data_IF_340767993548
#
_entry.id   IF_340767993548
#
_cell.length_a   1.000
_cell.length_b   1.000
_cell.length_c   1.000
_cell.angle_alpha   90.00
_cell.angle_beta   90.00
_cell.angle_gamma   90.00
#
_symmetry.space_group_name_H-M   'P 1'
#
loop_
_entity.id
_entity.type
_entity.pdbx_description
1 polymer ?
#
# COMPACT_ATOMS: atom_id res chain seq x y z
N UNK A 1 -44.41 -18.72 21.79
CA UNK A 1 -43.82 -19.22 20.63
C UNK A 1 -45.07 -20.48 19.96
N UNK A 2 -45.49 -21.38 21.02
CA UNK A 2 -46.71 -22.36 20.59
C UNK A 2 -47.82 -21.81 19.90
N UNK A 3 -48.45 -20.77 20.88
CA UNK A 3 -49.35 -19.51 19.77
C UNK A 3 -49.23 -19.50 18.11
N UNK A 4 -48.05 -18.97 18.06
CA UNK A 4 -47.70 -18.94 16.80
C UNK A 4 -47.27 -19.72 15.78
N UNK A 5 -46.89 -21.34 16.36
CA UNK A 5 -46.87 -22.47 15.10
C UNK A 5 -48.65 -22.52 14.92
N UNK A 6 -48.93 -22.50 16.02
CA UNK A 6 -50.26 -23.20 15.67
C UNK A 6 -51.39 -22.37 14.88
N UNK A 7 -50.97 -20.99 15.02
CA UNK A 7 -51.73 -19.72 14.44
C UNK A 7 -51.42 -19.78 13.01
N UNK A 8 -50.01 -19.79 12.36
CA UNK A 8 -49.69 -20.34 11.18
C UNK A 8 -49.51 -21.35 10.58
N UNK A 9 -50.02 -22.50 11.29
CA UNK A 9 -49.74 -23.79 10.59
C UNK A 9 -48.97 -24.31 10.54
N UNK A 10 -47.54 -23.89 11.38
CA UNK A 10 -46.13 -24.64 10.73
C UNK A 10 -45.52 -25.92 11.34
N UNK A 11 -45.15 -26.64 10.31
CA UNK A 11 -45.10 -28.28 10.52
C UNK A 11 -43.71 -28.30 10.83
N UNK A 12 -42.38 -27.75 10.50
CA UNK A 12 -41.59 -27.52 10.81
C UNK A 12 -40.14 -25.90 10.94
N UNK A 13 -39.50 -26.13 11.43
CA UNK A 13 -38.44 -25.12 11.82
C UNK A 13 -36.93 -25.52 11.33
N UNK A 14 -36.77 -24.47 10.14
CA UNK A 14 -35.41 -24.88 9.90
C UNK A 14 -34.31 -23.88 9.97
N UNK A 15 -33.40 -24.27 10.94
CA UNK A 15 -32.39 -23.26 11.43
C UNK A 15 -30.38 -24.12 11.52
N UNK A 16 -29.51 -23.52 11.53
CA UNK A 16 -28.71 -24.07 11.98
C UNK A 16 -28.64 -24.78 13.82
N UNK A 17 -27.78 -25.38 13.82
CA UNK A 17 -28.00 -26.58 15.21
C UNK A 17 -27.26 -25.67 16.54
N UNK A 18 -27.10 -24.38 16.49
CA UNK A 18 -25.89 -23.55 17.29
C UNK A 18 -27.14 -23.34 18.23
N UNK A 19 -26.74 -23.39 20.16
CA UNK A 19 -27.65 -22.66 20.70
C UNK A 19 -27.67 -21.52 20.60
N UNK A 20 -29.07 -21.03 20.17
CA UNK A 20 -28.87 -19.20 20.26
C UNK A 20 -30.18 -18.71 21.51
N UNK A 21 -28.92 -17.90 22.44
CA UNK A 21 -29.31 -17.27 23.14
C UNK A 21 -30.27 -16.22 23.04
N UNK A 22 -31.24 -15.98 24.51
CA UNK A 22 -31.73 -15.26 24.68
C UNK A 22 -31.56 -14.21 25.17
N UNK A 23 -31.80 -12.95 24.70
CA UNK A 23 -32.10 -11.45 24.95
C UNK A 23 -31.97 -11.69 26.69
N UNK A 24 -32.41 -12.06 27.34
CA UNK A 24 -32.91 -12.43 29.14
C UNK A 24 -31.96 -12.64 29.58
N UNK A 25 -31.10 -14.20 28.71
CA UNK A 25 -29.87 -14.26 29.27
C UNK A 25 -30.54 -15.60 30.13
N UNK A 26 -31.54 -15.58 30.33
CA UNK A 26 -32.13 -16.95 31.23
C UNK A 26 -32.69 -17.81 30.43
N UNK A 27 -32.73 -18.26 29.49
CA UNK A 27 -32.85 -19.44 28.45
C UNK A 27 -31.74 -19.26 27.65
N UNK A 28 -31.19 -20.82 27.73
CA UNK A 28 -30.08 -21.32 26.75
C UNK A 28 -30.22 -21.57 25.64
N UNK A 29 -31.06 -21.92 24.78
CA UNK A 29 -31.42 -21.46 23.60
C UNK A 29 -33.36 -21.16 23.25
N UNK A 30 -33.27 -20.31 22.64
CA UNK A 30 -34.81 -20.00 21.92
C UNK A 30 -35.47 -21.09 21.24
N UNK A 31 -34.67 -21.85 20.87
CA UNK A 31 -35.35 -23.31 20.00
C UNK A 31 -35.90 -23.96 20.77
N UNK A 32 -35.65 -24.13 22.30
CA UNK A 32 -35.25 -25.32 22.95
C UNK A 32 -37.22 -25.88 22.76
N UNK A 33 -38.28 -25.19 22.89
CA UNK A 33 -39.50 -25.62 22.60
C UNK A 33 -39.76 -26.19 21.50
N UNK A 34 -39.26 -25.88 20.02
CA UNK A 34 -39.27 -26.82 19.18
C UNK A 34 -38.38 -27.88 18.93
N UNK A 35 -37.00 -27.96 19.41
CA UNK A 35 -36.37 -29.32 19.65
C UNK A 35 -37.14 -30.09 20.13
N UNK A 36 -37.61 -30.07 21.58
CA UNK A 36 -38.50 -30.68 22.60
C UNK A 36 -39.33 -31.88 21.74
N UNK A 37 -40.43 -30.74 20.96
CA UNK A 37 -41.72 -31.42 20.20
C UNK A 37 -41.04 -31.94 18.95
N UNK A 38 -39.98 -32.24 18.24
CA UNK A 38 -39.63 -33.03 17.06
C UNK A 38 -39.92 -32.08 16.09
N UNK A 39 -40.15 -30.96 15.85
CA UNK A 39 -40.49 -29.90 14.80
C UNK A 39 -39.52 -29.21 14.31
N UNK A 40 -38.13 -29.56 14.75
CA UNK A 40 -37.23 -28.84 14.66
C UNK A 40 -36.02 -29.70 13.22
N UNK A 41 -35.81 -28.62 12.43
CA UNK A 41 -34.67 -29.46 11.26
C UNK A 41 -33.93 -28.72 10.88
N UNK A 42 -32.50 -29.28 11.07
CA UNK A 42 -31.30 -29.21 11.30
C UNK A 42 -30.12 -28.49 9.71
N UNK A 43 -30.11 -27.26 9.88
CA UNK A 43 -29.35 -26.93 8.26
C UNK A 43 -28.03 -26.65 8.51
N UNK A 44 -26.88 -27.36 7.46
CA UNK A 44 -25.85 -26.34 7.50
C UNK A 44 -25.52 -24.82 6.78
N UNK A 45 -24.68 -24.60 7.95
CA UNK A 45 -24.43 -23.34 7.42
C UNK A 45 -23.10 -23.56 6.11
N UNK A 46 -23.01 -22.33 5.32
CA UNK A 46 -22.60 -22.30 4.08
C UNK A 46 -21.10 -21.62 4.40
N UNK A 47 -19.86 -22.60 3.83
CA UNK A 47 -18.38 -21.84 4.47
C UNK A 47 -18.45 -20.77 3.11
N UNK A 48 -17.50 -19.78 3.46
CA UNK A 48 -16.89 -18.56 3.16
C UNK A 48 -18.01 -17.52 3.20
N UNK A 49 -19.28 -17.44 3.40
CA UNK A 49 -20.61 -16.29 2.62
C UNK A 49 -21.33 -16.39 4.29
N UNK A 50 -20.94 -14.77 4.72
CA UNK A 50 -22.08 -14.59 5.82
C UNK A 50 -21.97 -13.05 5.41
N UNK A 51 -23.37 -12.39 6.36
CA UNK A 51 -23.33 -11.13 6.23
C UNK A 51 -22.00 -10.40 7.16
N UNK A 52 -21.66 -10.83 8.07
CA UNK A 52 -20.21 -10.07 8.23
C UNK A 52 -19.33 -9.80 7.44
N UNK A 53 -18.89 -11.54 6.19
CA UNK A 53 -18.20 -11.39 6.03
C UNK A 53 -17.81 -10.33 4.33
N UNK A 54 -19.47 -10.02 4.09
CA UNK A 54 -19.83 -8.79 3.20
C UNK A 54 -19.19 -7.64 3.50
N UNK A 55 -19.75 -7.66 4.67
CA UNK A 55 -19.05 -5.97 5.48
C UNK A 55 -17.73 -5.91 5.43
N UNK A 56 -17.24 -6.57 6.21
CA UNK A 56 -16.00 -6.59 6.28
C UNK A 56 -15.40 -6.14 4.91
N UNK A 57 -15.49 -7.19 3.90
CA UNK A 57 -15.17 -6.98 2.85
C UNK A 57 -15.19 -5.47 2.02
N UNK A 58 -16.73 -5.30 2.30
CA UNK A 58 -16.75 -3.37 1.70
C UNK A 58 -16.01 -2.54 2.38
N UNK A 59 -15.77 -2.65 4.05
CA UNK A 59 -14.86 -1.99 5.00
C UNK A 59 -13.81 -2.45 4.54
N UNK A 60 -13.19 -3.06 4.54
CA UNK A 60 -11.62 -3.28 3.39
C UNK A 60 -11.46 -2.70 2.10
N UNK A 61 -12.46 -2.56 1.58
CA UNK A 61 -12.46 -1.84 0.02
C UNK A 61 -12.37 -0.35 0.40
N UNK A 62 -12.76 0.13 1.65
CA UNK A 62 -13.20 1.73 1.29
C UNK A 62 -11.79 2.30 1.83
N UNK A 63 -11.26 1.59 2.82
CA UNK A 63 -9.56 2.01 2.97
C UNK A 63 -8.73 1.98 1.52
N UNK A 64 -9.03 1.68 0.76
CA UNK A 64 -8.20 1.44 -0.99
C UNK A 64 -8.79 2.45 -1.65
N UNK A 65 -10.22 2.48 -1.26
CA UNK A 65 -10.68 4.07 -1.68
C UNK A 65 -10.49 5.38 -1.64
N UNK A 66 -10.23 5.46 -0.22
CA UNK A 66 -9.40 6.39 0.01
C UNK A 66 -8.40 6.97 -0.35
N UNK A 67 -7.38 5.68 0.05
CA UNK A 67 -5.61 5.71 -0.55
C UNK A 67 -5.76 6.76 -1.72
N UNK A 68 -6.35 5.62 -3.07
CA UNK A 68 -6.76 5.89 -4.01
C UNK A 68 -7.03 7.54 -4.68
N UNK A 69 -7.87 8.30 -4.13
CA UNK A 69 -8.82 8.98 -4.26
C UNK A 69 -7.81 10.36 -3.95
N UNK A 70 -7.38 10.13 -2.42
CA UNK A 70 -5.97 10.80 -2.12
C UNK A 70 -5.45 11.12 -3.25
N UNK A 71 -4.10 9.84 -3.43
CA UNK A 71 -3.14 9.92 -4.66
C UNK A 71 -3.99 10.68 -5.50
N UNK A 72 -5.07 11.09 -6.49
CA UNK A 72 -5.17 11.30 -7.34
C UNK A 72 -5.65 12.94 -6.95
N UNK A 73 -5.51 13.38 -6.11
CA UNK A 73 -5.87 14.83 -5.68
C UNK A 73 -6.82 15.41 -4.90
N UNK A 74 -8.01 14.07 -4.78
CA UNK A 74 -9.06 14.96 -3.77
C UNK A 74 -8.81 14.87 -2.64
N UNK A 75 -9.86 16.15 -1.84
CA UNK A 75 -9.53 16.39 -0.74
C UNK A 75 -10.04 15.18 0.44
N UNK A 76 -9.80 15.05 1.28
CA UNK A 76 -9.89 14.34 2.60
C UNK A 76 -11.60 14.70 3.06
N UNK A 77 -12.01 16.17 2.64
CA UNK A 77 -13.32 16.53 3.29
C UNK A 77 -14.43 15.93 2.10
N UNK A 78 -14.00 16.22 0.72
CA UNK A 78 -15.03 15.88 -0.32
C UNK A 78 -15.17 14.01 0.11
N UNK A 79 -14.11 13.34 0.25
CA UNK A 79 -13.98 12.11 0.29
C UNK A 79 -15.08 11.30 1.49
N UNK A 80 -15.69 12.95 2.42
CA UNK A 80 -16.06 12.30 3.46
C UNK A 80 -15.74 11.49 4.52
N UNK A 81 -14.10 11.72 4.68
CA UNK A 81 -13.29 10.73 5.35
C UNK A 81 -13.38 11.57 7.23
N UNK A 82 -13.27 11.00 8.31
CA UNK A 82 -12.62 11.64 8.92
C UNK A 82 -11.23 12.21 9.85
N UNK A 83 -10.62 12.97 10.29
CA UNK A 83 -9.15 13.42 9.94
C UNK A 83 -8.68 12.31 10.82
N UNK A 84 -8.93 11.62 11.64
CA UNK A 84 -8.10 10.42 12.34
C UNK A 84 -7.93 9.40 11.51
N UNK A 85 -9.42 8.58 10.53
CA UNK A 85 -8.80 8.08 9.62
C UNK A 85 -8.03 8.46 8.49
N UNK A 86 -7.71 9.96 8.01
CA UNK A 86 -6.89 10.60 7.27
C UNK A 86 -5.80 10.23 7.33
N UNK A 87 -5.25 10.58 8.79
CA UNK A 87 -3.68 10.23 9.37
C UNK A 87 -3.73 8.75 9.60
N UNK A 88 -4.10 7.86 9.95
CA UNK A 88 -3.97 6.56 10.07
C UNK A 88 -3.35 5.93 8.66
N UNK A 89 -4.12 6.79 7.45
CA UNK A 89 -3.93 6.26 5.85
C UNK A 89 -2.57 7.08 5.99
N UNK A 90 -2.19 8.71 6.30
CA UNK A 90 -0.80 9.14 5.88
C UNK A 90 0.26 8.35 6.40
N UNK A 91 -0.48 7.43 7.67
CA UNK A 91 1.25 7.37 8.13
C UNK A 91 1.69 6.14 7.35
N UNK A 92 0.42 5.28 7.02
CA UNK A 92 0.49 3.53 6.30
C UNK A 92 1.42 3.90 4.91
N UNK A 93 1.09 5.15 4.59
CA UNK A 93 1.87 6.01 3.17
C UNK A 93 3.01 6.11 3.48
N UNK A 94 3.35 6.83 4.26
CA UNK A 94 4.66 7.55 4.70
C UNK A 94 5.49 6.43 5.28
N UNK A 95 5.04 5.11 6.01
CA UNK A 95 5.69 4.15 6.26
C UNK A 95 6.55 3.47 5.29
N UNK A 96 5.70 3.62 3.24
CA UNK A 96 6.05 2.89 2.67
C UNK A 96 7.20 3.82 2.10
N UNK A 97 6.51 5.03 2.11
CA UNK A 97 7.79 5.63 1.02
C UNK A 97 9.30 5.60 1.93
N UNK A 98 8.65 5.81 2.69
CA UNK A 98 10.20 5.39 3.93
C UNK A 98 11.10 4.14 3.74
N UNK A 99 10.38 3.55 3.58
CA UNK A 99 11.17 1.85 2.87
C UNK A 99 11.56 2.23 1.70
N UNK A 100 10.96 2.45 0.65
CA UNK A 100 11.05 2.42 -0.59
C UNK A 100 12.49 3.27 -0.66
N UNK A 101 12.75 5.13 0.08
CA UNK A 101 13.60 5.85 -0.01
C UNK A 101 15.11 4.94 0.57
N UNK A 102 14.70 4.31 1.81
CA UNK A 102 15.77 3.18 2.33
C UNK A 102 16.58 2.51 1.37
N UNK A 103 15.47 1.96 0.02
CA UNK A 103 16.19 1.11 -0.68
C UNK A 103 16.88 2.15 -1.85
N UNK A 104 15.99 2.83 -2.17
CA UNK A 104 16.87 3.68 -3.21
C UNK A 104 18.29 4.25 -2.42
N UNK A 105 18.34 4.64 -1.60
CA UNK A 105 19.56 5.11 -0.54
C UNK A 105 20.70 3.42 -0.82
N UNK A 106 20.26 2.63 -0.73
CA UNK A 106 20.86 1.22 -1.13
C UNK A 106 21.18 1.25 -2.07
N UNK A 107 20.52 1.42 -3.34
CA UNK A 107 20.86 1.14 -4.95
C UNK A 107 21.56 2.26 -4.68
N UNK A 108 21.93 3.50 -4.77
CA UNK A 108 22.68 4.65 -5.33
C UNK A 108 24.10 4.36 -4.15
N UNK A 109 24.13 4.17 -3.17
CA UNK A 109 25.35 3.37 -2.78
C UNK A 109 26.02 2.25 -3.66
N UNK A 110 25.36 0.99 -3.98
CA UNK A 110 25.76 0.33 -4.57
C UNK A 110 26.43 0.80 -6.34
N UNK A 111 25.50 1.95 -7.15
CA UNK A 111 25.95 2.23 -8.45
C UNK A 111 27.11 2.86 -8.02
N UNK A 112 27.45 4.06 -6.96
CA UNK A 112 28.47 4.49 -6.81
C UNK A 112 29.97 3.72 -6.54
N UNK A 113 30.07 2.62 -5.82
CA UNK A 113 31.04 1.43 -5.65
C UNK A 113 31.07 0.98 -6.87
N UNK A 114 29.90 0.76 -8.16
CA UNK A 114 30.12 -0.30 -8.93
C UNK A 114 31.16 1.25 -10.16
N UNK A 115 30.34 2.33 -10.48
CA UNK A 115 31.25 3.55 -11.01
C UNK A 115 32.76 4.09 -10.80
N UNK A 116 33.29 3.97 -9.41
CA UNK A 116 34.42 3.86 -8.53
C UNK A 116 34.93 2.45 -9.75
N UNK A 117 34.97 1.35 -8.73
CA UNK A 117 35.34 0.67 -9.43
C UNK A 117 35.77 0.10 -11.11
N UNK A 118 34.92 0.58 -12.12
CA UNK A 118 34.87 0.89 -13.45
C UNK A 118 35.77 2.29 -13.63
N UNK A 119 35.78 3.20 -13.19
CA UNK A 119 36.85 4.31 -13.01
C UNK A 119 38.13 3.87 -13.20
N UNK A 120 38.52 3.18 -11.77
CA UNK A 120 40.09 2.16 -11.84
C UNK A 120 40.38 1.35 -12.69
N UNK A 121 39.07 1.02 -13.04
CA UNK A 121 39.65 -0.01 -14.55
C UNK A 121 39.84 0.19 -15.65
N UNK A 122 39.27 1.60 -15.96
CA UNK A 122 39.43 2.70 -16.86
C UNK A 122 40.84 3.24 -16.83
N UNK A 123 41.16 4.02 -15.65
CA UNK A 123 42.71 4.34 -15.34
C UNK A 123 43.59 3.64 -15.96
N UNK A 124 43.65 2.04 -14.93
CA UNK A 124 44.62 1.19 -15.46
C UNK A 124 44.74 0.31 -17.02
N UNK A 125 43.37 1.02 -17.52
CA UNK A 125 43.77 0.50 -19.14
C UNK A 125 44.42 1.45 -19.66
N UNK A 126 44.05 2.93 -19.43
CA UNK A 126 44.77 3.87 -20.16
C UNK A 126 45.91 3.98 -19.80
N UNK A 127 46.34 3.62 -18.62
CA UNK A 127 47.87 3.86 -18.13
C UNK A 127 48.98 2.40 -19.01
N UNK A 128 48.10 1.18 -19.37
CA UNK A 128 48.59 0.30 -19.90
C UNK A 128 48.64 0.62 -21.65
N UNK A 129 47.85 1.74 -21.93
CA UNK A 129 47.65 1.57 -23.06
C UNK A 129 49.14 2.77 -23.56
N UNK A 130 48.91 3.96 -22.51
CA UNK A 130 50.56 4.76 -22.52
C UNK A 130 51.59 4.24 -22.37
N UNK A 131 51.93 3.45 -21.55
CA UNK A 131 52.93 2.31 -21.58
C UNK A 131 53.09 1.54 -23.20
N UNK A 132 52.52 1.15 -23.50
CA UNK A 132 52.93 0.85 -25.02
C UNK A 132 52.90 1.33 -26.10
N UNK A 133 52.26 2.76 -25.57
CA UNK A 133 52.62 4.14 -27.21
C UNK A 133 54.68 4.54 -26.60
N UNK A 134 54.89 4.28 -25.34
CA UNK A 134 56.02 4.76 -25.12
C UNK A 134 57.33 4.51 -25.59
N UNK A 135 57.20 3.17 -26.67
CA UNK A 135 57.98 2.15 -27.02
C UNK A 135 58.11 2.53 -28.53
N UNK A 136 57.18 3.42 -29.14
CA UNK A 136 57.57 3.78 -30.94
C UNK A 136 58.67 5.17 -31.05
N UNK A 137 59.30 4.67 -31.85
CA UNK A 137 59.75 6.07 -32.47
C UNK A 137 58.43 7.25 -32.72
N UNK A 138 59.03 8.39 -32.36
CA UNK A 138 57.85 9.82 -31.88
C UNK A 138 57.73 10.27 -33.80
N UNK A 139 56.75 10.37 -34.49
CA UNK A 139 56.56 11.39 -35.27
C UNK A 139 55.60 12.30 -34.72
N UNK A 140 55.93 13.19 -34.40
CA UNK A 140 55.54 14.59 -33.54
C UNK A 140 55.06 15.28 -34.60
N UNK A 141 53.76 16.61 -34.40
CA UNK A 141 53.49 16.94 -33.64
C UNK A 141 52.05 18.00 -33.82
N UNK A 142 51.12 18.10 -32.65
CA UNK A 142 50.92 19.20 -32.17
C UNK A 142 50.05 19.34 -30.93
N UNK A 143 50.14 20.51 -30.37
CA UNK A 143 49.52 21.09 -29.35
C UNK A 143 48.49 21.67 -29.32
N UNK A 144 46.82 21.54 -28.73
CA UNK A 144 46.42 22.54 -28.92
C UNK A 144 45.93 22.29 -27.68
N UNK A 145 46.33 23.20 -26.49
CA UNK A 145 45.74 23.22 -25.25
C UNK A 145 44.51 24.48 -25.76
N UNK A 146 43.02 24.55 -24.66
CA UNK A 146 42.23 25.28 -24.74
C UNK A 146 42.10 24.49 -23.77
N UNK A 147 42.00 25.64 -22.38
CA UNK A 147 41.41 25.36 -21.22
C UNK A 147 39.88 26.07 -21.41
N UNK A 148 38.43 25.15 -21.25
CA UNK A 148 37.33 25.02 -20.30
C UNK A 148 36.76 24.25 -19.46
N UNK A 149 37.02 24.40 -18.16
CA UNK A 149 36.60 24.23 -17.00
C UNK A 149 35.10 24.37 -16.64
N UNK A 150 33.93 23.58 -17.30
CA UNK A 150 32.64 24.06 -16.95
C UNK A 150 32.34 23.35 -15.59
N UNK A 151 32.70 23.99 -14.46
CA UNK A 151 32.15 23.82 -13.25
C UNK A 151 30.25 24.06 -13.12
N UNK A 152 29.89 22.42 -13.29
CA UNK A 152 28.69 22.80 -12.87
C UNK A 152 28.20 22.65 -11.68
N UNK A 153 27.73 23.85 -11.72
CA UNK A 153 26.69 24.50 -10.11
C UNK A 153 25.53 23.87 -10.45
N UNK A 154 25.31 23.63 -9.11
CA UNK A 154 23.67 22.93 -8.99
C UNK A 154 23.67 23.90 -8.82
N UNK A 155 22.26 24.93 -9.45
CA UNK A 155 21.50 25.91 -8.48
C UNK A 155 20.47 25.31 -7.34
N UNK A 156 20.87 25.10 -6.28
CA UNK A 156 20.05 25.02 -5.13
C UNK A 156 19.08 25.99 -4.74
N UNK A 157 18.48 26.09 -5.51
CA UNK A 157 17.06 27.51 -5.67
C UNK A 157 15.88 27.12 -5.05
N UNK A 158 16.07 27.15 -3.49
CA UNK A 158 15.20 27.24 -2.96
C UNK A 158 14.08 28.01 -3.27
N UNK A 159 12.22 27.99 -3.25
CA UNK A 159 11.33 28.33 -3.17
C UNK A 159 10.59 29.10 -3.89
N UNK A 160 9.77 28.46 -4.76
CA UNK A 160 8.87 29.24 -5.60
C UNK A 160 7.75 28.64 -5.86
N UNK A 161 6.79 28.56 -4.41
CA UNK A 161 5.47 28.42 -4.38
C UNK A 161 4.81 29.80 -4.74
N UNK A 162 4.43 30.32 -5.78
CA UNK A 162 3.09 30.96 -6.05
C UNK A 162 1.94 30.75 -6.42
N UNK A 163 1.41 31.10 -4.94
CA UNK A 163 0.06 31.15 -4.16
C UNK A 163 -1.15 31.81 -5.67
N UNK A 164 -1.90 30.75 -5.68
CA UNK A 164 -2.82 31.47 -6.39
C UNK A 164 -4.22 31.86 -4.92
N UNK A 165 -4.46 32.79 -4.94
CA UNK A 165 -5.73 33.42 -4.13
C UNK A 165 -6.87 33.63 -5.65
N UNK A 166 -7.85 33.15 -5.48
CA UNK A 166 -9.10 33.62 -5.70
C UNK A 166 -9.51 35.00 -6.44
N UNK A 167 -9.81 34.93 -7.28
CA UNK A 167 -11.60 35.81 -7.33
C UNK A 167 -11.91 35.34 -8.73
N UNK A 168 -13.05 35.21 -9.11
CA UNK A 168 -14.10 35.38 -11.11
C UNK A 168 -15.15 34.60 -10.19
#
# INVERSE_FOLDING_TARGET
MKEFLDKHQIDYVAHDALPYADTSGAGKDVYEFVKTIGKFKETKRTDGISTSDIIMRIVKDYNQYVMRNLDRGYSIKELGVSYVKACSVSYATLEKWLRMNMGLKKLHEKVKKQQEKVGEKGTAIRERIQERLKGQPLIGFIHDKDDDDDDYFYDDDTDGKETYDDDG
#
